data_IF_656739892679
#
_entry.id   IF_656739892679
#
_cell.length_a   1.000
_cell.length_b   1.000
_cell.length_c   1.000
_cell.angle_alpha   90.00
_cell.angle_beta   90.00
_cell.angle_gamma   90.00
#
_symmetry.space_group_name_H-M   'P 1'
#
loop_
_entity.id
_entity.type
_entity.pdbx_description
1 polymer ?
#
# COMPACT_ATOMS: atom_id res chain seq x y z
N UNK A 1 -7.15 -29.37 13.22
CA UNK A 1 -8.32 -30.12 13.30
C UNK A 1 -9.12 -30.63 14.32
N UNK A 2 -9.90 -29.71 14.95
CA UNK A 2 -10.23 -30.12 16.51
C UNK A 2 -11.38 -31.16 16.07
N UNK A 3 -11.54 -31.77 17.13
CA UNK A 3 -12.21 -33.03 17.48
C UNK A 3 -14.29 -32.87 17.53
N UNK A 4 -13.93 -31.56 17.48
CA UNK A 4 -15.79 -31.22 17.90
C UNK A 4 -16.93 -30.79 16.67
N UNK A 5 -16.31 -30.78 15.45
CA UNK A 5 -17.03 -30.80 14.62
C UNK A 5 -17.53 -31.70 13.35
N UNK A 6 -17.71 -33.11 14.27
CA UNK A 6 -17.35 -34.28 13.39
C UNK A 6 -18.94 -34.51 13.72
N UNK A 7 -19.59 -33.81 14.53
CA UNK A 7 -21.23 -34.82 15.14
C UNK A 7 -22.29 -33.74 14.70
N UNK A 8 -22.34 -32.44 13.90
CA UNK A 8 -22.99 -31.40 13.94
C UNK A 8 -23.53 -32.00 12.18
N UNK A 9 -23.10 -33.34 11.41
CA UNK A 9 -23.08 -33.44 10.06
C UNK A 9 -24.25 -34.89 9.85
N UNK A 10 -24.97 -35.21 11.00
CA UNK A 10 -25.72 -36.81 10.16
C UNK A 10 -27.11 -36.17 11.20
N UNK A 11 -27.77 -35.31 10.42
CA UNK A 11 -29.26 -35.32 10.71
C UNK A 11 -29.80 -34.22 9.50
N UNK A 12 -29.85 -34.51 8.42
CA UNK A 12 -30.56 -33.85 7.35
C UNK A 12 -29.55 -34.39 5.84
N UNK A 13 -29.95 -35.42 5.53
CA UNK A 13 -31.52 -36.17 5.20
C UNK A 13 -31.41 -36.28 3.57
N UNK A 14 -31.20 -37.70 3.16
CA UNK A 14 -30.71 -38.19 1.26
C UNK A 14 -31.69 -37.37 0.62
N UNK A 15 -31.76 -36.66 -0.29
CA UNK A 15 -31.90 -37.17 -1.63
C UNK A 15 -31.11 -36.38 -2.85
N UNK A 16 -30.98 -38.03 -3.50
CA UNK A 16 -29.79 -37.76 -4.86
C UNK A 16 -30.64 -37.33 -5.74
N UNK A 17 -30.24 -36.05 -6.50
CA UNK A 17 -30.12 -36.52 -8.22
C UNK A 17 -29.69 -34.71 -8.49
N UNK A 18 -28.68 -34.97 -9.78
CA UNK A 18 -28.66 -33.79 -10.54
C UNK A 18 -27.44 -32.71 -10.24
N UNK A 19 -26.42 -33.14 -10.69
CA UNK A 19 -25.13 -32.04 -9.91
C UNK A 19 -24.82 -31.06 -10.06
N UNK A 20 -24.66 -30.43 -8.89
CA UNK A 20 -23.62 -29.63 -9.39
C UNK A 20 -22.77 -30.05 -7.61
N UNK A 21 -21.63 -30.77 -7.61
CA UNK A 21 -20.55 -30.40 -6.85
C UNK A 21 -20.04 -28.96 -6.67
N UNK A 22 -20.27 -28.22 -6.37
CA UNK A 22 -20.15 -26.59 -5.88
C UNK A 22 -18.87 -27.35 -4.47
N UNK A 23 -17.60 -27.19 -5.09
CA UNK A 23 -16.68 -27.45 -4.28
C UNK A 23 -16.65 -25.77 -3.65
N UNK A 24 -17.19 -25.71 -1.88
CA UNK A 24 -17.09 -23.92 -2.09
C UNK A 24 -16.01 -23.59 -1.19
N UNK A 25 -14.63 -24.43 -1.62
CA UNK A 25 -14.01 -23.50 -0.94
C UNK A 25 -12.52 -23.01 -1.38
N UNK A 26 -12.33 -23.01 -2.71
CA UNK A 26 -11.17 -22.56 -3.40
C UNK A 26 -11.39 -20.69 -3.76
N UNK A 27 -12.33 -20.33 -4.12
CA UNK A 27 -12.46 -18.88 -4.84
C UNK A 27 -13.05 -17.68 -3.88
N UNK A 28 -13.48 -18.12 -3.37
CA UNK A 28 -13.98 -16.64 -2.08
C UNK A 28 -12.78 -16.39 -1.46
N UNK A 29 -11.64 -16.96 -0.89
CA UNK A 29 -10.30 -16.22 -0.08
C UNK A 29 -9.76 -15.09 -0.93
N UNK A 30 -9.62 -15.32 -2.33
CA UNK A 30 -8.90 -14.57 -3.24
C UNK A 30 -9.69 -12.84 -3.72
N UNK A 31 -11.02 -13.21 -3.33
CA UNK A 31 -12.05 -11.76 -3.42
C UNK A 31 -11.61 -11.20 -2.23
N UNK A 32 -10.95 -11.18 -1.16
CA UNK A 32 -10.87 -9.71 0.07
C UNK A 32 -9.35 -9.85 0.09
N UNK A 33 -8.42 -10.11 -0.28
CA UNK A 33 -6.88 -9.94 -0.78
C UNK A 33 -7.00 -8.17 -0.64
N UNK A 34 -6.27 -7.77 0.19
CA UNK A 34 -5.87 -6.65 -0.44
C UNK A 34 -5.04 -6.11 -0.92
N UNK A 35 -5.11 -5.45 -2.25
CA UNK A 35 -4.39 -5.20 -3.06
C UNK A 35 -3.23 -4.07 -2.94
N UNK A 36 -3.21 -3.68 -2.00
CA UNK A 36 -2.00 -2.63 -1.50
C UNK A 36 -1.20 -3.59 -0.82
N UNK A 37 -0.32 -3.56 -1.39
CA UNK A 37 1.18 -4.10 -1.42
C UNK A 37 2.64 -3.49 -1.53
N UNK A 38 3.50 -4.10 -1.41
CA UNK A 38 5.21 -3.20 -1.27
C UNK A 38 5.29 -2.46 -2.87
N UNK A 39 5.66 -0.74 -2.64
CA UNK A 39 4.75 0.34 -3.61
C UNK A 39 4.11 0.43 -4.30
N UNK A 40 2.97 -0.23 -3.95
CA UNK A 40 1.62 -0.10 -4.18
C UNK A 40 0.16 0.48 -3.07
N UNK A 41 -0.10 1.96 -2.90
CA UNK A 41 -0.63 2.35 -1.57
C UNK A 41 -1.38 2.82 -2.14
N UNK A 42 -2.60 2.94 -0.96
CA UNK A 42 -3.91 4.03 -1.11
C UNK A 42 -3.11 6.09 -1.07
N UNK A 43 -3.67 6.33 -1.76
CA UNK A 43 -3.70 7.90 -1.44
C UNK A 43 -3.71 8.64 -0.61
N UNK A 44 -3.09 9.82 -0.14
CA UNK A 44 -3.08 10.57 1.35
C UNK A 44 -4.09 10.47 1.83
N UNK A 45 -4.35 10.07 3.33
CA UNK A 45 -5.66 10.12 3.74
C UNK A 45 -6.47 9.30 3.70
N UNK A 46 -6.04 8.19 3.33
CA UNK A 46 -7.07 7.12 3.25
C UNK A 46 -7.13 6.61 4.94
N UNK A 47 -8.39 6.22 4.56
CA UNK A 47 -8.89 4.65 5.95
C UNK A 47 -8.17 3.94 6.03
N UNK A 48 -8.22 2.85 7.07
CA UNK A 48 -7.94 1.64 6.75
C UNK A 48 -8.27 0.98 5.86
N UNK A 49 -7.74 -0.20 5.28
CA UNK A 49 -7.91 -0.94 4.22
C UNK A 49 -9.11 -1.89 4.13
N UNK A 50 -9.61 -1.90 5.72
CA UNK A 50 -10.39 -2.89 6.03
C UNK A 50 -12.05 -2.20 5.92
N UNK A 51 -11.99 -0.87 5.81
CA UNK A 51 -12.95 0.01 5.64
C UNK A 51 -12.96 0.69 4.04
N UNK A 52 -11.97 0.35 3.09
CA UNK A 52 -11.60 1.74 2.20
C UNK A 52 -12.51 1.18 1.37
N UNK A 53 -12.92 -0.26 1.04
CA UNK A 53 -13.63 -0.59 -0.21
C UNK A 53 -15.47 0.12 -0.04
N UNK A 54 -15.57 -0.31 1.07
CA UNK A 54 -16.83 0.03 1.08
C UNK A 54 -17.45 1.34 1.43
N UNK A 55 -16.49 2.58 1.54
CA UNK A 55 -16.65 4.22 1.95
C UNK A 55 -16.26 4.34 0.42
N UNK A 56 -15.42 4.18 -0.21
CA UNK A 56 -14.99 4.21 -1.63
C UNK A 56 -16.04 4.23 -2.35
N UNK A 57 -16.56 5.12 -3.10
CA UNK A 57 -18.26 5.12 -4.15
C UNK A 57 -17.66 5.24 -5.44
N UNK A 58 -16.20 5.44 -5.77
CA UNK A 58 -15.37 4.56 -6.73
C UNK A 58 -15.54 6.01 -8.27
N UNK A 59 -16.01 6.98 -7.76
CA UNK A 59 -16.29 7.98 -8.50
C UNK A 59 -14.78 8.71 -9.18
N UNK A 60 -13.86 8.13 -8.93
CA UNK A 60 -12.62 8.63 -9.82
C UNK A 60 -12.04 10.05 -9.59
N UNK A 61 -13.21 11.17 -8.81
CA UNK A 61 -12.63 12.35 -8.51
C UNK A 61 -10.79 12.37 -8.41
N UNK A 62 -10.38 11.72 -7.45
CA UNK A 62 -9.21 11.94 -7.14
C UNK A 62 -8.17 11.36 -8.10
N UNK A 63 -8.16 10.94 -9.39
CA UNK A 63 -7.65 10.55 -10.20
C UNK A 63 -7.50 11.76 -11.27
N UNK A 64 -8.59 11.87 -11.36
CA UNK A 64 -9.11 13.48 -12.38
C UNK A 64 -7.94 14.49 -11.89
N UNK A 65 -8.18 15.16 -10.30
CA UNK A 65 -7.92 16.05 -9.47
C UNK A 65 -6.58 16.18 -9.60
N UNK A 66 -6.07 14.70 -9.81
CA UNK A 66 -4.17 14.75 -9.57
C UNK A 66 -3.00 15.14 -10.95
N UNK A 67 -2.82 16.17 -10.20
CA UNK A 67 -1.94 17.18 -11.19
C UNK A 67 -0.59 16.09 -11.86
N UNK A 68 -0.63 15.14 -11.22
CA UNK A 68 0.95 14.77 -11.89
C UNK A 68 0.64 12.61 -12.15
N UNK A 69 -1.01 13.13 -11.64
CA UNK A 69 -0.98 11.43 -12.36
C UNK A 69 -0.56 10.34 -11.83
N UNK A 70 -0.22 10.14 -10.68
CA UNK A 70 -0.17 10.02 -9.35
C UNK A 70 -0.94 8.21 -8.96
N UNK A 71 -2.05 8.60 -9.29
CA UNK A 71 -3.29 7.64 -8.78
C UNK A 71 -3.91 7.25 -9.80
N UNK A 72 -3.76 6.31 -9.93
CA UNK A 72 -4.69 4.99 -11.01
C UNK A 72 -5.81 3.82 -10.19
N UNK A 73 -6.71 3.97 -10.99
CA UNK A 73 -8.07 2.84 -10.39
C UNK A 73 -7.37 1.38 -10.24
N UNK A 74 -7.77 0.26 -9.47
CA UNK A 74 -7.86 -0.45 -9.67
C UNK A 74 -8.51 -1.30 -11.00
N UNK A 75 -7.90 -2.51 -11.63
CA UNK A 75 -9.06 -3.02 -12.38
C UNK A 75 -10.43 -3.89 -11.69
N UNK A 76 -10.78 -4.59 -12.75
CA UNK A 76 -12.16 -4.97 -12.39
C UNK A 76 -11.96 -6.88 -11.82
N UNK A 77 -10.70 -7.18 -12.09
CA UNK A 77 -10.10 -8.48 -11.16
C UNK A 77 -9.14 -8.28 -10.10
N UNK A 78 -9.58 -6.94 -9.66
CA UNK A 78 -9.18 -6.58 -7.65
C UNK A 78 -10.29 -7.28 -6.88
N UNK A 79 -11.56 -7.61 -7.71
CA UNK A 79 -12.21 -8.24 -6.49
C UNK A 79 -13.63 -7.03 -5.85
N UNK A 80 -13.35 -7.13 -4.73
CA UNK A 80 -14.41 -6.32 -3.88
C UNK A 80 -13.86 -4.49 -4.29
N UNK A 81 -12.08 -4.80 -4.16
CA UNK A 81 -11.54 -3.34 -4.49
C UNK A 81 -11.15 -2.89 -5.95
N UNK A 82 -12.20 -3.92 -6.91
CA UNK A 82 -11.76 -3.16 -7.95
C UNK A 82 -12.78 -1.73 -8.34
N UNK A 83 -11.72 -0.87 -9.14
CA UNK A 83 -12.17 0.93 -9.10
C UNK A 83 -11.92 1.32 -7.95
N UNK A 84 -11.58 1.05 -7.17
CA UNK A 84 -10.69 1.89 -6.16
C UNK A 84 -9.43 2.60 -5.96
N UNK A 85 -9.05 3.75 -5.77
CA UNK A 85 -7.67 4.28 -6.06
C UNK A 85 -6.77 3.63 -5.43
N UNK A 86 -5.37 3.95 -6.04
CA UNK A 86 -4.07 3.18 -5.75
C UNK A 86 -2.90 4.17 -6.30
N UNK A 87 -1.63 4.19 -5.50
CA UNK A 87 -0.43 5.29 -5.69
C UNK A 87 0.36 3.95 -5.87
N UNK A 88 1.21 3.71 -7.44
CA UNK A 88 2.14 2.81 -7.53
C UNK A 88 3.56 3.34 -7.50
N UNK A 89 4.11 3.73 -6.57
CA UNK A 89 5.35 4.86 -6.37
C UNK A 89 6.40 4.39 -7.45
N UNK A 90 6.11 3.28 -7.14
CA UNK A 90 7.88 2.86 -8.59
C UNK A 90 7.50 3.66 -10.01
N UNK A 91 6.25 3.51 -10.60
CA UNK A 91 6.20 4.32 -11.42
C UNK A 91 5.69 6.14 -11.30
N UNK A 92 5.02 6.34 -10.85
CA UNK A 92 5.09 7.72 -10.10
C UNK A 92 4.74 8.18 -9.00
N UNK A 93 5.52 8.68 -8.61
CA UNK A 93 5.00 8.77 -6.50
C UNK A 93 4.11 9.83 -6.33
N UNK A 94 3.64 9.81 -5.45
CA UNK A 94 3.02 10.83 -4.82
C UNK A 94 3.46 12.15 -4.57
N UNK A 95 3.24 13.42 -5.11
CA UNK A 95 4.13 14.64 -4.37
C UNK A 95 3.62 15.46 -3.25
N UNK A 96 2.57 14.62 -2.47
CA UNK A 96 2.18 15.24 -1.46
C UNK A 96 1.30 16.69 -1.63
N UNK A 97 0.46 17.11 -3.16
CA UNK A 97 -0.25 17.68 -3.26
C UNK A 97 -1.81 18.25 -2.76
N UNK A 98 -1.78 16.97 -1.60
CA UNK A 98 -3.61 17.09 -1.01
C UNK A 98 -4.55 17.21 -1.94
N UNK A 99 -4.43 17.61 -2.76
CA UNK A 99 -5.94 17.90 -3.89
C UNK A 99 -7.09 16.95 -4.13
N UNK A 100 -6.60 15.64 -3.81
CA UNK A 100 -7.71 14.32 -3.99
C UNK A 100 -8.04 14.10 -2.78
N UNK A 101 -7.76 14.57 -1.55
CA UNK A 101 -8.35 14.21 -0.36
C UNK A 101 -9.33 15.66 0.02
N UNK A 102 -9.44 16.91 -0.83
CA UNK A 102 -10.42 17.78 -0.99
C UNK A 102 -11.70 17.23 -1.25
N UNK A 103 -11.39 16.71 -2.75
CA UNK A 103 -12.74 16.25 -3.80
C UNK A 103 -13.15 15.00 -3.17
N UNK A 104 -12.49 14.13 -1.89
CA UNK A 104 -13.27 13.06 -1.60
C UNK A 104 -14.51 13.63 -0.87
N UNK A 105 -15.63 12.88 -1.70
CA UNK A 105 -17.24 13.49 -1.20
C UNK A 105 -17.61 12.49 -0.09
N UNK A 106 -16.80 11.47 0.12
CA UNK A 106 -17.62 9.91 1.26
C UNK A 106 -16.27 10.23 2.14
N UNK A 107 -15.10 10.47 2.13
CA UNK A 107 -14.13 11.08 3.62
C UNK A 107 -13.73 9.51 3.51
N UNK A 108 -13.50 8.91 2.70
CA UNK A 108 -12.52 7.80 2.04
C UNK A 108 -11.04 7.65 2.53
N UNK A 109 -10.78 9.45 2.02
CA UNK A 109 -9.83 10.08 2.05
C UNK A 109 -10.12 10.89 3.18
N UNK A 110 -9.63 10.80 4.40
CA UNK A 110 -9.56 12.10 5.33
C UNK A 110 -8.71 13.08 5.24
N UNK A 111 -9.58 13.90 5.52
CA UNK A 111 -8.75 15.64 5.59
C UNK A 111 -8.26 15.73 6.91
N UNK A 112 -6.13 15.57 5.98
CA UNK A 112 -5.30 16.12 7.13
C UNK A 112 -4.18 16.71 6.58
N UNK A 113 -3.70 16.63 7.90
CA UNK A 113 -2.19 17.81 7.35
C UNK A 113 -1.07 16.74 6.38
N UNK A 114 -0.61 17.72 5.41
CA UNK A 114 0.48 16.66 4.46
C UNK A 114 1.51 16.05 5.67
N UNK A 115 1.75 16.62 6.34
CA UNK A 115 2.84 15.53 7.51
C UNK A 115 2.40 15.03 8.33
N UNK A 116 0.91 14.61 8.22
CA UNK A 116 0.64 13.60 9.19
C UNK A 116 -0.14 12.58 8.03
N UNK A 117 0.15 12.86 6.92
CA UNK A 117 -0.25 11.37 6.22
C UNK A 117 0.57 10.43 6.49
N UNK A 118 -0.07 9.17 5.85
CA UNK A 118 0.86 7.84 6.18
C UNK A 118 0.58 7.05 5.34
N UNK A 119 0.59 7.22 4.25
CA UNK A 119 0.60 6.05 3.38
C UNK A 119 1.41 4.87 3.23
N UNK A 120 2.69 4.87 3.88
CA UNK A 120 3.33 3.73 4.27
C UNK A 120 4.49 4.01 4.79
N UNK A 121 5.58 2.95 4.87
CA UNK A 121 7.37 3.53 5.21
C UNK A 121 7.98 3.30 4.41
N UNK A 122 8.73 4.07 4.09
CA UNK A 122 9.80 4.11 3.19
C UNK A 122 11.00 3.15 4.24
N UNK A 123 11.29 1.90 3.47
CA UNK A 123 12.47 0.76 4.21
C UNK A 123 13.60 0.66 3.20
N UNK A 124 14.50 1.33 3.84
CA UNK A 124 16.26 0.81 3.27
C UNK A 124 16.72 -0.24 3.56
N UNK A 125 16.58 -1.40 2.30
CA UNK A 125 17.45 -2.14 2.48
C UNK A 125 19.17 -1.88 2.08
N UNK A 126 19.63 -1.98 3.02
CA UNK A 126 21.20 -1.80 3.80
C UNK A 126 22.02 -2.77 2.77
N UNK A 127 21.92 -3.61 2.73
CA UNK A 127 22.69 -4.43 1.52
C UNK A 127 22.93 -3.89 -0.42
N UNK A 128 21.45 -3.71 -0.32
CA UNK A 128 21.41 -2.85 -1.88
C UNK A 128 21.75 -1.60 -2.10
N UNK A 129 21.61 -0.75 -0.89
CA UNK A 129 21.81 0.80 -0.77
C UNK A 129 23.61 1.06 -1.11
N UNK A 130 23.51 1.77 -1.95
CA UNK A 130 25.26 2.30 -2.12
C UNK A 130 25.89 2.95 -1.45
N UNK A 131 24.83 3.66 -0.69
CA UNK A 131 25.71 4.61 0.50
C UNK A 131 26.04 4.04 1.77
N UNK A 132 25.10 2.61 2.15
CA UNK A 132 25.42 1.73 3.16
C UNK A 132 26.09 0.73 2.81
N UNK A 133 26.62 0.29 1.27
CA UNK A 133 27.82 -0.42 1.00
C UNK A 133 28.86 0.15 0.84
N UNK A 134 28.86 1.41 1.00
CA UNK A 134 30.33 2.86 1.17
C UNK A 134 30.82 2.81 -0.34
N UNK A 135 29.73 2.27 -1.71
CA UNK A 135 30.41 2.03 -2.66
C UNK A 135 30.39 3.55 -3.40
N UNK A 136 29.40 4.57 -2.84
CA UNK A 136 29.15 5.31 -3.66
C UNK A 136 28.86 6.43 -2.57
N UNK A 137 28.86 7.73 -2.84
CA UNK A 137 28.51 9.03 -1.44
C UNK A 137 26.84 9.33 -2.53
N UNK A 138 26.13 8.60 -1.72
CA UNK A 138 24.43 8.60 -2.27
C UNK A 138 23.47 9.20 -1.31
N UNK A 139 23.27 10.56 -1.41
CA UNK A 139 22.05 11.22 -0.95
C UNK A 139 20.71 12.02 -1.25
N UNK A 140 20.48 10.72 -2.58
CA UNK A 140 19.52 11.08 -3.55
C UNK A 140 18.10 11.11 -2.68
N UNK A 141 17.95 10.34 -2.02
CA UNK A 141 16.69 9.73 -1.39
C UNK A 141 16.35 10.69 -0.34
N UNK A 142 17.47 11.14 0.21
CA UNK A 142 17.61 12.27 1.32
C UNK A 142 17.40 13.80 1.04
N UNK A 143 17.71 13.71 -0.62
CA UNK A 143 17.36 15.09 -1.22
C UNK A 143 16.22 15.44 -1.94
N UNK A 144 15.58 14.42 -2.23
CA UNK A 144 14.25 14.09 -2.64
C UNK A 144 13.07 13.74 -1.60
N UNK A 145 13.34 13.51 -0.66
CA UNK A 145 12.24 13.73 1.15
C UNK A 145 11.39 15.01 0.86
N UNK A 146 10.45 15.32 0.89
CA UNK A 146 9.69 16.65 1.23
C UNK A 146 9.95 17.13 2.31
N UNK A 147 10.87 16.29 3.88
CA UNK A 147 10.87 16.28 5.04
C UNK A 147 12.56 15.83 5.42
N UNK A 148 13.45 16.17 4.75
CA UNK A 148 14.76 16.23 5.17
C UNK A 148 15.11 16.90 6.75
N UNK A 149 15.54 16.02 7.53
CA UNK A 149 15.73 15.94 8.57
C UNK A 149 15.03 15.20 9.38
N UNK A 150 13.27 15.38 8.81
CA UNK A 150 12.98 15.22 9.77
C UNK A 150 12.42 13.39 9.26
N UNK A 151 12.10 13.04 8.16
CA UNK A 151 11.72 11.45 7.90
C UNK A 151 12.65 10.77 7.45
N UNK A 152 13.52 11.62 6.52
CA UNK A 152 14.74 11.11 6.48
C UNK A 152 16.01 11.62 6.88
N UNK A 153 17.04 11.37 7.45
CA UNK A 153 18.22 11.81 8.17
C UNK A 153 19.41 11.20 7.67
N UNK A 154 20.51 11.84 7.61
CA UNK A 154 22.20 11.21 7.29
C UNK A 154 22.65 10.93 8.58
N UNK A 155 23.09 9.64 8.94
CA UNK A 155 23.59 9.20 9.77
C UNK A 155 24.96 8.99 9.24
N UNK A 156 25.93 9.31 9.84
CA UNK A 156 27.46 9.19 8.92
C UNK A 156 27.24 9.00 7.04
N UNK A 157 26.68 9.76 6.65
CA UNK A 157 26.47 9.67 5.02
C UNK A 157 25.35 8.50 4.67
N UNK A 158 24.78 8.22 5.93
CA UNK A 158 24.02 6.79 5.32
C UNK A 158 22.57 7.34 5.81
N UNK A 159 22.09 7.28 4.71
CA UNK A 159 20.22 7.58 5.11
C UNK A 159 19.59 6.52 6.00
N UNK A 160 18.76 7.53 7.25
CA UNK A 160 17.95 6.83 8.37
C UNK A 160 16.51 7.43 8.15
N UNK A 161 15.67 6.78 7.88
CA UNK A 161 14.30 6.53 7.96
C UNK A 161 13.59 6.90 9.44
N UNK A 162 13.17 8.49 9.49
CA UNK A 162 12.08 8.13 11.19
C UNK A 162 10.50 8.34 10.29
N UNK A 163 10.19 6.81 11.26
CA UNK A 163 8.68 6.36 10.92
C UNK A 163 7.63 7.37 11.41
N UNK A 164 8.31 8.29 12.53
CA UNK A 164 6.95 9.18 12.50
C UNK A 164 7.07 10.50 11.91
N UNK A 165 7.56 10.85 10.95
CA UNK A 165 7.80 11.71 9.46
C UNK A 165 7.73 11.18 8.41
N UNK A 166 7.76 9.53 8.22
CA UNK A 166 7.90 9.78 6.96
C UNK A 166 6.22 9.36 6.77
N UNK A 167 5.85 10.08 5.30
CA UNK A 167 4.78 10.04 4.70
C UNK A 167 3.94 8.52 3.57
N UNK A 168 5.38 8.01 3.51
CA UNK A 168 5.16 7.08 2.46
C UNK A 168 4.77 7.06 1.11
N UNK A 169 5.03 8.39 0.88
CA UNK A 169 5.03 9.36 -0.69
C UNK A 169 5.63 8.53 -1.66
N UNK A 170 6.54 7.97 -1.51
CA UNK A 170 7.61 7.06 -2.09
C UNK A 170 8.44 7.85 -3.28
N UNK A 171 9.00 9.08 -3.48
CA UNK A 171 9.63 10.05 -3.98
C UNK A 171 11.12 9.48 -3.31
N UNK A 172 11.25 8.90 -2.19
CA UNK A 172 12.72 8.43 -2.46
C UNK A 172 12.92 7.13 -3.35
N UNK A 173 11.81 6.28 -3.09
CA UNK A 173 11.89 5.02 -4.34
C UNK A 173 11.89 5.38 -5.59
N UNK A 174 11.11 6.37 -6.35
CA UNK A 174 11.27 6.43 -7.76
C UNK A 174 12.94 7.33 -8.02
N UNK A 175 13.20 7.95 -7.07
CA UNK A 175 14.43 8.63 -7.55
C UNK A 175 15.27 7.85 -6.88
N UNK A 176 15.47 6.77 -6.50
CA UNK A 176 16.50 5.80 -6.07
C UNK A 176 16.86 5.17 -7.73
N UNK A 177 18.57 5.13 -7.88
CA UNK A 177 19.05 4.65 -8.51
C UNK A 177 19.85 3.23 -9.06
N UNK A 178 19.42 3.33 -7.34
CA UNK A 178 20.05 1.39 -7.46
C UNK A 178 18.56 0.32 -7.40
N UNK A 179 18.55 -0.39 -9.48
CA UNK A 179 17.47 -1.18 -9.51
C UNK A 179 18.36 -2.22 -9.11
N UNK A 180 17.41 -3.71 -7.85
CA UNK A 180 17.73 -5.06 -8.15
C UNK A 180 17.08 -5.99 -8.95
N UNK A 181 17.41 -6.52 -9.70
CA UNK A 181 16.36 -7.80 -10.21
C UNK A 181 15.88 -8.17 -9.20
N UNK A 182 14.47 -8.74 -9.51
CA UNK A 182 13.49 -9.05 -7.99
C UNK A 182 13.55 -8.32 -6.52
N UNK A 183 13.83 -7.58 -6.35
CA UNK A 183 13.85 -6.79 -5.64
C UNK A 183 13.28 -5.52 -5.47
N UNK A 184 13.58 -4.93 -6.13
CA UNK A 184 12.83 -3.63 -6.65
C UNK A 184 14.04 -2.56 -6.50
N UNK A 185 13.89 -1.32 -5.72
CA UNK A 185 14.94 -0.29 -5.15
C UNK A 185 15.57 -0.85 -4.70
N UNK A 186 16.74 0.30 -3.58
CA UNK A 186 17.31 -0.19 -2.39
C UNK A 186 16.71 0.55 -1.24
N UNK A 187 15.71 1.81 -1.51
CA UNK A 187 14.60 1.70 -0.76
C UNK A 187 13.25 1.84 -1.52
N UNK A 188 12.38 1.32 -0.66
CA UNK A 188 10.75 1.02 -0.75
C UNK A 188 9.89 1.32 0.05
N UNK A 189 8.25 1.85 -0.44
CA UNK A 189 7.28 1.94 0.55
C UNK A 189 7.00 0.64 0.76
N UNK A 190 6.86 0.36 2.67
CA UNK A 190 6.19 -0.94 2.87
C UNK A 190 4.43 -0.15 3.45
N UNK A 191 3.55 -0.85 3.53
CA UNK A 191 2.08 -0.12 3.38
C UNK A 191 2.27 -0.55 4.58
N UNK A 192 1.65 0.27 5.96
CA UNK A 192 1.98 0.15 7.35
C UNK A 192 0.50 -0.22 7.48
N UNK A 193 -0.79 0.02 7.05
CA UNK A 193 -2.00 -0.25 7.19
C UNK A 193 -2.69 -1.72 6.92
N UNK A 194 -1.50 -2.19 5.60
CA UNK A 194 -1.84 -3.67 4.99
C UNK A 194 -1.19 -4.89 6.08
N UNK A 195 -0.19 -4.41 6.49
CA UNK A 195 0.45 -5.62 7.36
C UNK A 195 -0.27 -5.45 8.59
N UNK A 196 -1.57 -6.04 8.72
CA UNK A 196 -1.61 -6.84 10.57
C UNK A 196 -0.60 -8.03 10.88
N UNK A 197 0.54 -7.11 11.22
CA UNK A 197 1.63 -7.71 12.25
C UNK A 197 3.01 -7.02 12.14
N UNK A 198 2.96 -5.92 12.47
CA UNK A 198 4.30 -5.93 13.27
C UNK A 198 3.86 -5.53 14.97
N UNK A 199 4.44 -7.00 15.47
CA UNK A 199 4.52 -7.12 17.11
C UNK A 199 5.25 -6.21 17.58
N UNK A 200 4.93 -4.89 18.25
CA UNK A 200 5.70 -4.66 19.28
C UNK A 200 4.96 -5.20 20.99
#
# INVERSE_FOLDING_TARGET
MNRRSFLFCMSAGATALSGIVFSPCGSVAAMFNSPVTTNCLRPPGAVSEELFPSRCIRCGRCVEVCPYRSIVLLDIRAGVYAGTPVVEVDKIPCYLCMKCVDVCPTGSLKRIEQHQTRMGLAVVNKFDCSAWAGTILCRTCYDKCPYPEKAIRLDQLRPVVDEKWCTGCGLCTHACPVTVKKRGKAINIVPLYAEKKVGR
#
